data_IF_549404734074
#
_entry.id   IF_549404734074
#
_cell.length_a   1.000
_cell.length_b   1.000
_cell.length_c   1.000
_cell.angle_alpha   90.00
_cell.angle_beta   90.00
_cell.angle_gamma   90.00
#
_symmetry.space_group_name_H-M   'P 1'
#
loop_
_entity.id
_entity.type
_entity.pdbx_description
1 polymer ?
#
# COMPACT_ATOMS: atom_id res chain seq x y z
N UNK A 1 91.78 17.66 -51.27
CA UNK A 1 91.52 16.67 -52.69
C UNK A 1 91.09 16.02 -51.83
N UNK A 2 89.12 16.28 -52.85
CA UNK A 2 88.29 15.33 -52.92
C UNK A 2 87.23 15.18 -51.92
N UNK A 3 86.28 15.77 -52.18
CA UNK A 3 84.99 15.82 -52.72
C UNK A 3 83.80 15.23 -51.94
N UNK A 4 83.32 16.13 -51.43
CA UNK A 4 81.60 15.61 -50.69
C UNK A 4 80.83 15.07 -51.61
N UNK A 5 80.40 14.62 -51.47
CA UNK A 5 78.37 13.70 -52.36
C UNK A 5 77.51 13.78 -51.22
N UNK A 6 76.91 15.60 -51.79
CA UNK A 6 75.50 15.04 -50.85
C UNK A 6 74.40 14.09 -51.33
N UNK A 7 74.09 13.63 -50.29
CA UNK A 7 72.80 13.07 -50.49
C UNK A 7 71.47 13.77 -49.78
N UNK A 8 70.55 14.56 -50.25
CA UNK A 8 69.63 15.00 -49.88
C UNK A 8 68.50 14.21 -48.68
N UNK A 9 67.81 14.70 -48.11
CA UNK A 9 66.62 14.06 -46.93
C UNK A 9 65.20 13.79 -48.10
N UNK A 10 65.19 12.56 -48.03
CA UNK A 10 64.08 11.86 -48.58
C UNK A 10 62.76 12.05 -47.16
N UNK A 11 61.85 12.98 -48.12
CA UNK A 11 60.66 13.17 -47.33
C UNK A 11 59.93 11.64 -46.85
N UNK A 12 59.85 12.03 -45.75
CA UNK A 12 59.18 11.37 -44.70
C UNK A 12 57.99 11.51 -44.78
N UNK A 13 56.51 11.18 -45.75
CA UNK A 13 55.76 10.70 -45.67
C UNK A 13 54.69 10.55 -44.22
N UNK A 14 54.18 10.96 -43.53
CA UNK A 14 53.44 11.83 -42.48
C UNK A 14 52.28 10.76 -42.49
N UNK A 15 51.90 9.61 -42.54
CA UNK A 15 50.70 9.23 -42.66
C UNK A 15 50.11 9.21 -40.71
N UNK A 16 49.59 10.74 -41.38
CA UNK A 16 48.68 11.07 -39.65
C UNK A 16 47.21 9.99 -40.28
N UNK A 17 47.14 8.87 -39.92
CA UNK A 17 46.11 7.68 -39.38
C UNK A 17 45.47 8.70 -38.28
N UNK A 18 44.63 9.57 -39.23
CA UNK A 18 43.13 10.17 -38.53
C UNK A 18 42.63 9.08 -37.80
N UNK A 19 42.51 8.44 -36.94
CA UNK A 19 41.36 7.57 -36.48
C UNK A 19 40.50 9.07 -35.41
N UNK A 20 39.58 8.46 -36.39
CA UNK A 20 38.45 9.46 -35.84
C UNK A 20 37.65 8.39 -34.93
N UNK A 21 37.59 8.27 -33.76
CA UNK A 21 37.10 7.57 -32.44
C UNK A 21 35.72 8.67 -32.74
N UNK A 22 34.95 7.38 -33.41
CA UNK A 22 33.70 7.57 -33.00
C UNK A 22 33.20 7.19 -32.69
N UNK A 23 33.27 7.80 -31.37
CA UNK A 23 32.35 7.82 -29.71
C UNK A 23 31.11 7.79 -30.55
N UNK A 24 30.00 7.05 -30.99
CA UNK A 24 28.84 6.45 -30.89
C UNK A 24 28.53 6.47 -29.55
N UNK A 25 28.16 7.39 -28.77
CA UNK A 25 27.54 7.71 -27.21
C UNK A 25 26.08 6.93 -27.83
N UNK A 26 26.39 5.75 -27.19
CA UNK A 26 24.60 4.85 -27.29
C UNK A 26 24.22 5.64 -25.95
N UNK A 27 23.57 6.67 -26.15
CA UNK A 27 23.11 7.29 -25.06
C UNK A 27 21.33 6.17 -25.01
N UNK A 28 21.67 5.36 -24.98
CA UNK A 28 20.30 4.04 -24.60
C UNK A 28 19.48 5.21 -24.16
N UNK A 29 18.18 6.04 -24.69
CA UNK A 29 17.51 5.72 -23.85
C UNK A 29 16.75 5.31 -22.93
N UNK A 30 17.00 5.33 -21.83
CA UNK A 30 16.10 4.26 -20.57
C UNK A 30 14.86 5.12 -21.39
N UNK A 31 13.96 3.74 -21.64
CA UNK A 31 12.73 4.25 -22.30
C UNK A 31 11.76 4.53 -20.90
N UNK A 32 11.17 5.89 -20.85
CA UNK A 32 10.99 6.33 -19.98
C UNK A 32 9.63 5.62 -19.73
N UNK A 33 9.68 4.74 -18.34
CA UNK A 33 8.24 3.96 -17.99
C UNK A 33 6.67 4.99 -18.85
N UNK A 34 5.76 4.54 -19.33
CA UNK A 34 4.84 5.24 -19.08
C UNK A 34 3.82 5.40 -17.77
N UNK A 35 2.72 5.84 -17.53
CA UNK A 35 1.90 6.08 -16.55
C UNK A 35 1.37 4.71 -16.18
N UNK A 36 0.62 4.00 -17.54
CA UNK A 36 0.09 2.82 -17.71
C UNK A 36 0.96 1.31 -16.99
N UNK A 37 2.25 1.61 -17.38
CA UNK A 37 3.10 0.34 -17.12
C UNK A 37 3.73 0.22 -15.77
N UNK A 38 3.81 1.78 -15.29
CA UNK A 38 4.09 2.08 -13.78
C UNK A 38 2.61 1.35 -12.79
N UNK A 39 1.51 1.99 -13.19
CA UNK A 39 0.80 1.49 -12.47
C UNK A 39 -0.08 0.09 -12.49
N UNK A 40 0.61 -0.51 -13.59
CA UNK A 40 0.11 -2.23 -13.94
C UNK A 40 0.72 -2.89 -13.04
N UNK A 41 2.09 -2.39 -13.12
CA UNK A 41 3.73 -3.35 -12.62
C UNK A 41 3.33 -2.79 -10.91
N UNK A 42 2.95 -1.71 -10.35
CA UNK A 42 2.37 -1.54 -8.96
C UNK A 42 1.28 -1.84 -8.70
N UNK A 43 0.26 -2.37 -9.06
CA UNK A 43 -0.89 -3.20 -8.60
C UNK A 43 -0.44 -4.78 -8.44
N UNK A 44 0.21 -4.97 -9.25
CA UNK A 44 0.93 -6.59 -9.08
C UNK A 44 1.83 -6.57 -8.32
N UNK A 45 2.71 -5.63 -7.54
CA UNK A 45 3.58 -5.47 -6.38
C UNK A 45 2.38 -5.74 -5.06
N UNK A 46 2.07 -4.58 -5.26
CA UNK A 46 1.10 -4.41 -3.92
C UNK A 46 0.15 -5.77 -3.28
N UNK A 47 -0.77 -6.06 -4.83
CA UNK A 47 -1.70 -7.54 -5.01
C UNK A 47 -0.82 -8.69 -4.42
N UNK A 48 0.55 -9.09 -4.51
CA UNK A 48 1.07 -9.89 -3.91
C UNK A 48 1.48 -9.37 -2.00
N UNK A 49 1.79 -8.47 -1.69
CA UNK A 49 2.06 -8.02 -0.26
C UNK A 49 0.81 -8.20 0.74
N UNK A 50 -0.11 -7.38 -0.19
CA UNK A 50 -2.25 -7.84 0.33
C UNK A 50 -2.20 -9.21 0.80
N UNK A 51 -2.06 -10.04 -0.34
CA UNK A 51 -1.97 -11.38 -0.44
C UNK A 51 -1.33 -12.04 0.63
N UNK A 52 -0.07 -11.38 1.33
CA UNK A 52 0.88 -11.93 2.42
C UNK A 52 0.17 -11.68 3.83
N UNK A 53 -0.36 -10.59 3.36
CA UNK A 53 -0.49 -9.82 4.98
C UNK A 53 -1.25 -10.66 6.12
N UNK A 54 -2.28 -11.31 5.49
CA UNK A 54 -2.61 -12.29 6.65
C UNK A 54 -1.70 -13.14 7.47
N UNK A 55 -0.49 -13.11 7.15
CA UNK A 55 0.28 -13.99 7.66
C UNK A 55 1.38 -13.45 8.52
N UNK A 56 0.75 -12.41 8.98
CA UNK A 56 1.81 -11.18 9.84
C UNK A 56 0.66 -10.81 11.10
N UNK A 57 1.09 -11.14 12.57
CA UNK A 57 0.66 -10.24 13.55
C UNK A 57 1.77 -8.56 13.41
N UNK A 58 0.19 -7.93 13.75
CA UNK A 58 1.30 -6.24 13.84
C UNK A 58 0.11 -5.49 15.31
N UNK A 59 1.29 -4.29 15.30
CA UNK A 59 0.54 -3.47 16.47
C UNK A 59 -0.63 -2.41 15.59
N UNK A 60 -1.46 -2.32 15.93
CA UNK A 60 -2.26 -1.31 15.37
C UNK A 60 -2.83 -0.02 16.51
N UNK A 61 -2.42 1.11 16.18
CA UNK A 61 -2.16 1.94 16.94
C UNK A 61 -3.56 2.75 16.48
N UNK A 62 -4.33 3.13 17.35
CA UNK A 62 -5.56 3.87 16.52
C UNK A 62 -6.29 4.88 17.48
N UNK A 63 -6.28 6.30 16.57
CA UNK A 63 -6.65 7.33 16.91
C UNK A 63 -8.05 7.63 17.16
N UNK A 64 -8.61 7.73 17.88
CA UNK A 64 -10.81 8.10 17.64
C UNK A 64 -10.97 9.28 18.67
N UNK A 65 -10.85 10.54 17.96
CA UNK A 65 -10.32 11.55 18.45
C UNK A 65 -9.99 12.03 19.61
N UNK A 66 -10.21 12.11 20.73
CA UNK A 66 -8.60 12.32 21.91
C UNK A 66 -8.84 10.68 22.11
N UNK A 67 -9.34 9.73 22.20
CA UNK A 67 -8.76 8.52 22.71
C UNK A 67 -8.32 7.95 21.69
N UNK A 68 -7.04 7.03 22.40
CA UNK A 68 -5.85 6.19 21.75
C UNK A 68 -5.86 4.80 22.35
N UNK A 69 -6.29 3.59 21.10
CA UNK A 69 -5.79 2.67 21.72
C UNK A 69 -4.82 1.85 20.70
N UNK A 70 -3.92 0.92 21.65
CA UNK A 70 -3.40 0.26 20.71
C UNK A 70 -3.64 -0.64 21.18
N UNK A 71 -3.82 -2.01 19.73
CA UNK A 71 -4.31 -3.38 19.45
C UNK A 71 -2.86 -4.15 19.09
N UNK A 72 -2.77 -5.34 19.52
CA UNK A 72 -1.99 -6.50 19.23
C UNK A 72 -3.17 -7.48 18.16
N UNK A 73 -2.84 -7.13 16.64
CA UNK A 73 -3.62 -7.89 15.93
C UNK A 73 -3.10 -9.62 16.01
N UNK A 74 -3.88 -10.22 15.96
CA UNK A 74 -3.54 -12.07 16.24
C UNK A 74 -4.41 -12.53 15.08
N UNK A 75 -3.43 -13.07 14.47
CA UNK A 75 -3.86 -14.52 13.35
C UNK A 75 -4.48 -15.60 14.73
N UNK A 76 -5.98 -15.54 14.63
CA UNK A 76 -5.91 -16.49 15.34
C UNK A 76 -7.17 -17.59 15.20
N UNK A 77 -6.35 -18.72 14.80
CA UNK A 77 -7.63 -19.70 13.90
C UNK A 77 -7.86 -19.62 12.53
N UNK A 78 -7.27 -19.02 11.85
CA UNK A 78 -7.82 -18.74 10.54
C UNK A 78 -8.38 -16.89 10.41
N UNK A 79 -8.88 -16.51 11.57
CA UNK A 79 -9.06 -15.13 11.40
C UNK A 79 -8.70 -13.85 12.22
N UNK A 80 -8.49 -12.67 12.06
CA UNK A 80 -8.19 -11.59 12.65
C UNK A 80 -8.57 -12.14 14.54
N UNK A 81 -7.92 -11.49 15.32
CA UNK A 81 -8.78 -11.05 17.04
C UNK A 81 -7.93 -10.03 17.35
N UNK A 82 -8.06 -8.55 17.75
CA UNK A 82 -7.83 -7.86 18.18
C UNK A 82 -7.47 -7.84 19.90
N UNK A 83 -6.34 -7.85 20.19
CA UNK A 83 -6.24 -7.88 21.84
C UNK A 83 -5.69 -6.21 22.27
N UNK A 84 -6.30 -5.83 22.87
CA UNK A 84 -6.01 -4.34 23.39
C UNK A 84 -4.61 -4.57 24.72
N UNK A 85 -3.86 -3.78 24.19
CA UNK A 85 -2.42 -3.74 25.01
C UNK A 85 -2.20 -2.20 25.85
N UNK A 86 -2.93 -1.49 25.18
CA UNK A 86 -2.43 0.25 25.37
C UNK A 86 -3.74 0.87 25.52
N UNK A 87 -3.77 2.11 26.20
CA UNK A 87 -4.77 2.97 25.80
C UNK A 87 -3.98 4.66 26.70
N UNK A 88 -4.51 5.28 25.52
CA UNK A 88 -3.86 6.15 25.59
C UNK A 88 -1.65 6.34 25.86
N UNK A 89 -1.37 5.93 24.90
CA UNK A 89 -0.07 5.03 24.69
C UNK A 89 0.42 4.71 25.99
N UNK A 90 -0.45 4.23 27.05
CA UNK A 90 0.34 3.76 28.40
C UNK A 90 -0.45 2.07 28.51
N UNK A 91 0.54 1.14 28.83
CA UNK A 91 -0.04 -0.46 29.11
C UNK A 91 -1.21 0.33 30.30
N UNK A 92 -1.96 -1.37 29.71
CA UNK A 92 -3.21 -1.33 30.32
C UNK A 92 -3.03 -1.54 31.78
N UNK A 93 -3.89 -0.79 32.69
CA UNK A 93 -3.62 -1.45 34.55
C UNK A 93 -3.84 -2.81 34.75
N UNK A 94 -3.14 -3.22 35.73
CA UNK A 94 -3.57 -4.75 36.52
C UNK A 94 -5.03 -5.36 35.89
N UNK A 95 -5.58 -4.23 36.25
CA UNK A 95 -7.07 -4.78 36.21
C UNK A 95 -7.75 -4.99 34.48
N UNK A 96 -7.16 -4.21 33.87
CA UNK A 96 -7.67 -4.43 32.43
C UNK A 96 -6.80 -5.12 31.94
N UNK A 97 -5.51 -5.16 31.52
CA UNK A 97 -4.77 -6.35 31.28
C UNK A 97 -5.31 -7.85 31.84
N UNK A 98 -5.92 -7.90 33.03
CA UNK A 98 -6.73 -9.17 33.33
C UNK A 98 -7.86 -9.71 32.89
N UNK A 99 -8.38 -8.31 32.70
CA UNK A 99 -10.30 -8.53 32.08
C UNK A 99 -9.62 -8.92 30.37
N UNK A 100 -8.62 -8.08 29.21
CA UNK A 100 -7.92 -8.71 28.02
C UNK A 100 -7.74 -10.06 27.92
N UNK A 101 -6.62 -10.36 29.36
CA UNK A 101 -6.42 -11.84 29.10
C UNK A 101 -7.50 -13.01 29.38
N UNK A 102 -8.33 -12.24 29.91
CA UNK A 102 -9.39 -13.53 30.28
C UNK A 102 -10.67 -13.27 28.86
N UNK A 103 -10.46 -12.27 27.88
CA UNK A 103 -11.05 -11.99 26.85
C UNK A 103 -10.60 -12.85 25.74
N UNK A 104 -9.24 -12.47 25.71
CA UNK A 104 -8.68 -13.55 25.06
C UNK A 104 -8.32 -15.31 24.71
N UNK A 105 -8.40 -15.45 26.21
CA UNK A 105 -7.94 -16.97 26.74
C UNK A 105 -9.51 -17.31 26.10
N UNK A 106 -11.20 -16.66 26.60
CA UNK A 106 -12.19 -16.90 26.54
C UNK A 106 -12.65 -17.26 24.79
N UNK A 107 -11.64 -16.48 23.84
CA UNK A 107 -11.82 -16.58 22.30
C UNK A 107 -11.11 -17.63 21.86
N UNK A 108 -9.89 -17.80 22.81
CA UNK A 108 -8.60 -19.19 22.17
C UNK A 108 -10.24 -20.44 22.71
N UNK A 109 -10.43 -20.55 23.45
CA UNK A 109 -11.32 -21.84 24.01
C UNK A 109 -12.38 -21.73 23.15
N UNK A 110 -13.51 -20.22 22.68
CA UNK A 110 -14.33 -20.87 21.78
C UNK A 110 -14.15 -21.26 20.20
N UNK A 111 -12.64 -20.52 19.95
CA UNK A 111 -12.34 -21.05 18.26
C UNK A 111 -11.86 -22.17 18.62
N UNK A 112 -11.07 -22.97 19.75
CA UNK A 112 -11.08 -24.16 19.42
C UNK A 112 -12.22 -25.32 19.69
N UNK A 113 -13.55 -24.83 20.18
CA UNK A 113 -14.90 -25.50 20.33
C UNK A 113 -15.78 -25.16 19.37
N UNK A 114 -15.23 -24.41 18.33
CA UNK A 114 -16.06 -24.03 16.98
C UNK A 114 -16.29 -25.44 16.43
N UNK A 115 -17.58 -25.56 15.31
CA UNK A 115 -18.05 -26.63 14.31
C UNK A 115 -17.66 -26.00 13.68
N UNK A 116 -17.78 -27.12 12.55
CA UNK A 116 -17.12 -26.88 10.99
C UNK A 116 -18.01 -25.72 10.66
N UNK A 117 -18.64 -25.48 10.76
CA UNK A 117 -20.17 -24.64 10.22
C UNK A 117 -19.71 -23.39 11.30
N UNK A 118 -19.76 -23.39 12.21
CA UNK A 118 -19.21 -22.22 12.91
C UNK A 118 -17.71 -21.55 12.70
N UNK A 119 -16.64 -22.47 12.33
CA UNK A 119 -15.57 -21.79 11.96
C UNK A 119 -15.50 -21.19 10.40
N UNK A 120 -16.23 -22.00 9.22
CA UNK A 120 -16.39 -21.72 8.32
C UNK A 120 -17.04 -20.11 8.07
N UNK A 121 -18.09 -19.99 9.05
CA UNK A 121 -18.53 -18.80 8.86
C UNK A 121 -18.21 -17.52 9.43
N UNK A 122 -17.28 -17.73 10.33
CA UNK A 122 -16.17 -16.79 10.62
C UNK A 122 -15.34 -16.40 9.91
N UNK A 123 -14.22 -17.78 9.53
CA UNK A 123 -13.49 -17.11 8.59
C UNK A 123 -13.62 -17.01 7.41
N UNK A 124 -14.91 -17.09 6.47
CA UNK A 124 -15.75 -16.61 5.54
C UNK A 124 -16.04 -14.86 5.44
N UNK A 125 -16.32 -14.16 6.91
CA UNK A 125 -16.80 -13.15 7.00
C UNK A 125 -14.90 -12.94 6.84
N UNK A 126 -14.44 -12.81 7.59
CA UNK A 126 -12.84 -12.32 7.42
C UNK A 126 -12.39 -12.76 6.32
N UNK A 127 -12.95 -13.03 5.57
CA UNK A 127 -12.78 -13.31 4.01
C UNK A 127 -13.05 -12.21 3.21
N UNK A 128 -14.32 -12.31 3.45
CA UNK A 128 -15.04 -11.18 2.95
C UNK A 128 -14.69 -9.62 3.07
N UNK A 129 -14.23 -9.40 4.21
CA UNK A 129 -13.61 -8.45 4.16
C UNK A 129 -12.17 -7.90 3.56
N UNK A 130 -11.40 -8.70 3.64
CA UNK A 130 -10.23 -8.85 2.76
C UNK A 130 -10.50 -8.59 1.11
N UNK A 131 -11.61 -9.60 0.77
CA UNK A 131 -11.59 -9.31 -0.57
C UNK A 131 -12.47 -7.96 -0.99
N UNK A 132 -12.99 -7.69 0.32
CA UNK A 132 -13.62 -6.01 -0.40
C UNK A 132 -12.32 -4.75 -0.57
N UNK A 133 -11.46 -5.16 0.49
CA UNK A 133 -10.29 -4.09 0.25
C UNK A 133 -9.68 -4.55 -0.91
N UNK A 134 -9.58 -5.93 -1.47
CA UNK A 134 -8.52 -5.78 -2.55
C UNK A 134 -9.15 -5.33 -3.60
N UNK A 135 -10.74 -5.61 -4.25
CA UNK A 135 -11.71 -5.37 -5.17
C UNK A 135 -11.52 -3.78 -5.13
N UNK A 136 -11.71 -3.11 -4.07
CA UNK A 136 -11.37 -1.55 -4.12
C UNK A 136 -9.87 -1.64 -4.90
N UNK A 137 -8.70 -1.68 -3.95
CA UNK A 137 -7.55 -1.44 -5.08
C UNK A 137 -7.16 -1.84 -6.35
N UNK A 138 -7.85 -2.94 -6.41
CA UNK A 138 -8.01 -3.75 -8.13
C UNK A 138 -8.75 -2.55 -8.58
N UNK A 139 -9.62 -1.97 -8.50
CA UNK A 139 -10.19 -1.04 -8.64
C UNK A 139 -9.50 0.31 -9.43
N UNK A 140 -8.95 0.48 -8.85
CA UNK A 140 -8.18 2.06 -8.90
C UNK A 140 -7.69 2.25 -10.16
N UNK A 141 -7.03 1.02 -10.55
CA UNK A 141 -6.57 0.85 -12.01
C UNK A 141 -7.82 0.73 -13.22
N UNK A 142 -8.80 0.69 -12.85
CA UNK A 142 -9.76 0.91 -13.95
C UNK A 142 -10.63 2.76 -13.82
N UNK A 143 -10.61 2.48 -12.65
CA UNK A 143 -11.58 3.81 -12.52
C UNK A 143 -10.73 5.38 -12.67
N UNK A 144 -9.50 4.96 -12.81
CA UNK A 144 -9.00 6.23 -12.90
C UNK A 144 -7.50 6.44 -13.98
N UNK A 145 -7.67 7.82 -14.64
CA UNK A 145 -7.16 7.77 -15.13
C UNK A 145 -5.94 8.20 -14.63
N UNK A 146 -4.50 7.59 -15.02
CA UNK A 146 -3.50 8.23 -14.71
C UNK A 146 -2.55 9.15 -15.61
N UNK A 147 -1.41 10.25 -15.19
CA UNK A 147 -0.65 10.83 -15.51
C UNK A 147 0.53 10.94 -14.80
N UNK A 148 1.58 10.64 -15.24
CA UNK A 148 3.02 10.65 -14.80
C UNK A 148 3.35 11.95 -14.37
N UNK A 149 3.61 13.00 -13.71
CA UNK A 149 3.89 14.18 -12.88
C UNK A 149 5.34 13.93 -13.15
N UNK A 150 6.41 12.89 -12.57
CA UNK A 150 7.86 12.92 -12.92
C UNK A 150 8.03 12.18 -11.70
N UNK A 151 9.35 11.92 -11.42
CA UNK A 151 9.96 11.40 -10.56
C UNK A 151 10.82 12.55 -9.39
N UNK A 152 10.63 11.72 -8.67
CA UNK A 152 11.23 13.09 -6.86
C UNK A 152 11.67 12.08 -5.79
N UNK A 153 12.36 12.55 -4.79
CA UNK A 153 12.97 11.92 -3.93
C UNK A 153 12.25 12.10 -2.78
N UNK A 154 11.51 11.09 -2.25
CA UNK A 154 10.34 11.33 -0.97
C UNK A 154 11.26 10.25 0.45
N UNK A 155 11.99 11.21 0.78
CA UNK A 155 12.44 10.67 1.75
C UNK A 155 13.99 10.19 1.27
N UNK A 156 14.40 9.17 1.37
CA UNK A 156 15.33 8.64 0.70
C UNK A 156 15.29 7.54 -0.70
N UNK A 157 13.84 7.76 -0.99
CA UNK A 157 13.13 6.80 -1.66
C UNK A 157 13.33 7.95 -3.18
N UNK A 158 14.00 6.94 -4.06
CA UNK A 158 13.19 7.32 -5.76
C UNK A 158 12.17 7.45 -5.54
N UNK A 159 10.85 8.39 -6.26
CA UNK A 159 9.69 7.61 -6.46
C UNK A 159 9.03 8.11 -8.19
N UNK A 160 8.12 7.24 -8.70
CA UNK A 160 7.78 8.26 -9.76
C UNK A 160 6.09 8.72 -8.48
N UNK A 161 5.93 9.85 -9.27
CA UNK A 161 4.56 10.49 -8.70
C UNK A 161 3.75 10.55 -9.84
N UNK A 162 2.24 9.66 -9.29
CA UNK A 162 1.15 9.74 -10.48
C UNK A 162 -0.10 10.30 -9.96
N UNK A 163 -0.42 11.03 -10.89
CA UNK A 163 -2.20 12.13 -10.51
C UNK A 163 -3.12 11.23 -11.29
N UNK A 164 -4.34 10.73 -10.35
CA UNK A 164 -5.23 9.73 -11.15
C UNK A 164 -6.47 10.76 -10.90
N UNK A 165 -7.78 10.81 -11.63
CA UNK A 165 -8.85 11.81 -12.03
C UNK A 165 -9.30 10.16 -12.34
N UNK A 166 -10.94 10.69 -11.93
CA UNK A 166 -12.04 9.60 -12.85
C UNK A 166 -12.06 9.47 -14.00
N UNK A 167 -12.26 8.11 -14.81
CA UNK A 167 -12.04 7.93 -15.59
C UNK A 167 -13.71 8.48 -16.27
N UNK A 168 -14.01 8.79 -17.36
CA UNK A 168 -14.93 9.05 -17.85
C UNK A 168 -15.76 7.51 -18.60
N UNK A 169 -16.99 7.10 -18.11
CA UNK A 169 -17.27 5.97 -18.19
C UNK A 169 -17.18 4.63 -17.86
N UNK A 170 -16.32 4.73 -16.74
CA UNK A 170 -16.14 3.96 -15.39
C UNK A 170 -17.65 3.35 -15.01
N UNK A 171 -17.58 2.24 -14.67
CA UNK A 171 -18.58 1.64 -14.43
C UNK A 171 -18.50 0.46 -12.88
N UNK A 172 -18.67 1.30 -11.69
CA UNK A 172 -18.40 0.65 -10.70
C UNK A 172 -19.22 -0.85 -10.60
N UNK A 173 -18.44 -2.02 -9.98
CA UNK A 173 -19.27 -3.10 -9.47
C UNK A 173 -19.65 -3.15 -8.60
N UNK A 174 -19.34 -2.67 -7.67
CA UNK A 174 -19.88 -2.41 -6.35
C UNK A 174 -19.92 -1.15 -5.59
N UNK A 175 -20.77 -0.77 -4.24
CA UNK A 175 -20.76 0.06 -3.81
C UNK A 175 -19.32 0.54 -3.40
N UNK A 176 -18.67 0.27 -2.73
CA UNK A 176 -17.02 0.86 -2.18
C UNK A 176 -16.26 0.97 -3.48
N UNK A 177 -16.48 0.63 -4.68
CA UNK A 177 -15.75 0.69 -5.82
C UNK A 177 -16.31 2.37 -6.44
N UNK A 178 -17.60 2.64 -5.92
CA UNK A 178 -18.07 3.72 -6.71
C UNK A 178 -17.63 4.92 -6.03
N UNK A 179 -16.99 5.23 -4.85
CA UNK A 179 -16.30 5.88 -3.99
C UNK A 179 -15.64 6.56 -5.03
N UNK A 180 -14.58 5.98 -6.16
CA UNK A 180 -13.58 5.86 -6.95
C UNK A 180 -14.26 7.04 -8.07
N UNK A 181 -15.40 6.95 -8.04
CA UNK A 181 -15.66 7.93 -9.41
C UNK A 181 -15.62 9.29 -9.28
N UNK A 182 -15.76 9.72 -7.81
CA UNK A 182 -15.64 11.10 -7.31
C UNK A 182 -13.85 11.28 -6.47
N UNK A 183 -13.71 10.40 -6.75
CA UNK A 183 -11.88 10.74 -5.98
C UNK A 183 -11.00 11.14 -6.69
N UNK A 184 -10.02 11.94 -6.52
CA UNK A 184 -8.50 12.34 -7.38
C UNK A 184 -7.24 12.16 -6.73
N UNK A 185 -6.53 11.78 -6.79
CA UNK A 185 -5.51 11.07 -5.82
C UNK A 185 -3.85 11.50 -6.78
N UNK A 186 -3.45 11.05 -5.85
CA UNK A 186 -1.88 11.03 -6.01
C UNK A 186 -1.13 9.61 -5.46
N UNK A 187 -0.78 9.34 -6.31
CA UNK A 187 0.17 7.73 -5.98
C UNK A 187 2.12 8.25 -6.35
N UNK A 188 2.73 8.17 -4.71
CA UNK A 188 4.03 8.08 -5.05
C UNK A 188 4.49 6.83 -5.04
N UNK A 189 5.04 5.85 -6.02
CA UNK A 189 5.80 4.64 -6.18
C UNK A 189 6.90 4.27 -6.43
N UNK A 190 7.33 3.75 -5.40
CA UNK A 190 8.97 3.57 -5.81
C UNK A 190 9.82 2.76 -6.86
N UNK A 191 10.77 3.92 -7.43
CA UNK A 191 11.03 3.49 -8.82
C UNK A 191 12.13 2.60 -8.97
N UNK A 192 12.38 1.65 -8.06
CA UNK A 192 13.36 0.32 -8.12
C UNK A 192 12.19 -0.30 -8.35
N UNK A 193 11.61 -0.76 -7.24
CA UNK A 193 10.75 -1.93 -6.78
C UNK A 193 9.16 -1.50 -7.32
N UNK A 194 8.17 -0.53 -7.24
CA UNK A 194 7.23 -0.08 -8.01
C UNK A 194 6.01 -0.38 -6.76
N UNK A 195 6.26 -0.52 -5.57
CA UNK A 195 5.86 -0.50 -4.16
C UNK A 195 5.02 0.97 -4.06
N UNK A 196 3.49 0.66 -3.37
CA UNK A 196 3.09 2.12 -3.31
C UNK A 196 4.20 2.86 -1.48
N UNK A 197 4.53 4.23 -1.95
CA UNK A 197 5.72 4.59 -0.72
C UNK A 197 4.39 5.36 -0.08
N UNK A 198 3.45 6.36 -0.61
CA UNK A 198 2.18 7.07 -0.74
C UNK A 198 1.32 7.04 -1.32
N UNK A 199 0.18 6.84 -1.18
CA UNK A 199 -1.07 7.50 -1.56
C UNK A 199 -1.80 8.35 -0.95
N UNK A 200 -2.22 9.29 -1.45
CA UNK A 200 -3.35 10.41 -1.03
C UNK A 200 -4.47 10.43 -2.14
N UNK A 201 -5.72 10.45 -1.37
CA UNK A 201 -6.87 10.46 -2.29
C UNK A 201 -7.77 11.79 -1.78
N UNK A 202 -8.50 12.20 -2.27
CA UNK A 202 -9.72 13.13 -2.11
C UNK A 202 -10.76 13.03 -2.60
N UNK A 203 -11.92 13.02 -2.13
CA UNK A 203 -13.45 13.33 -2.89
C UNK A 203 -14.03 14.69 -3.52
N UNK A 204 -13.45 15.02 -4.40
CA UNK A 204 -13.91 16.37 -5.21
C UNK A 204 -15.10 16.56 -6.03
N UNK A 205 -16.00 15.19 -6.10
CA UNK A 205 -17.57 15.37 -6.06
C UNK A 205 -18.12 14.57 -5.76
N UNK A 206 -19.93 14.87 -5.44
CA UNK A 206 -20.20 14.06 -4.01
C UNK A 206 -20.70 12.87 -4.78
N UNK A 207 -20.40 11.73 -4.10
CA UNK A 207 -20.83 10.45 -4.54
C UNK A 207 -21.57 9.36 -3.58
N UNK A 208 -22.75 8.99 -4.22
CA UNK A 208 -24.11 8.49 -3.54
C UNK A 208 -23.65 6.84 -3.27
N UNK A 209 -23.68 6.62 -1.97
CA UNK A 209 -22.93 5.07 -1.76
C UNK A 209 -24.69 3.90 -1.93
N UNK A 210 -25.59 4.80 -1.36
CA UNK A 210 -26.82 3.80 -0.64
C UNK A 210 -27.74 4.34 -1.89
N UNK A 211 -28.24 4.93 -3.13
CA UNK A 211 -28.92 5.66 -3.82
C UNK A 211 -28.66 6.79 -2.97
N UNK A 212 -30.03 7.50 -2.42
CA UNK A 212 -30.36 8.39 -1.73
C UNK A 212 -30.15 9.03 -0.61
N UNK A 213 -29.84 7.67 0.36
CA UNK A 213 -29.97 7.99 1.61
C UNK A 213 -28.48 8.46 2.33
N UNK A 214 -27.41 7.60 1.48
CA UNK A 214 -25.99 8.62 1.70
C UNK A 214 -25.11 8.72 0.86
N UNK A 215 -24.53 9.99 0.87
CA UNK A 215 -23.38 10.88 0.52
C UNK A 215 -22.34 11.13 0.88
N UNK A 216 -21.43 10.70 0.02
CA UNK A 216 -19.83 11.25 0.34
C UNK A 216 -19.58 12.97 0.15
N UNK A 217 -19.02 13.71 0.86
CA UNK A 217 -18.98 14.79 0.31
C UNK A 217 -17.55 14.81 0.01
N UNK A 218 -17.47 16.27 -0.53
CA UNK A 218 -16.22 16.60 -1.24
C UNK A 218 -15.49 17.44 0.21
N UNK A 219 -14.24 17.12 -0.27
CA UNK A 219 -12.92 17.16 1.19
C UNK A 219 -13.26 15.95 2.12
N UNK A 220 -13.39 14.72 1.53
CA UNK A 220 -13.28 13.11 1.92
C UNK A 220 -11.64 13.19 1.98
N UNK A 221 -11.06 12.99 2.86
CA UNK A 221 -9.92 12.60 2.25
C UNK A 221 -9.00 11.33 3.28
N UNK A 222 -7.97 10.68 2.52
CA UNK A 222 -7.62 9.53 3.00
C UNK A 222 -6.04 9.67 2.48
N UNK A 223 -5.19 8.77 2.98
CA UNK A 223 -3.72 9.31 3.12
C UNK A 223 -3.32 7.60 3.61
N UNK A 224 -2.71 7.15 2.80
CA UNK A 224 -2.08 5.45 3.27
C UNK A 224 -0.54 5.80 2.83
N UNK A 225 0.53 5.30 3.99
CA UNK A 225 1.76 5.36 3.87
C UNK A 225 1.93 3.77 4.30
N UNK A 226 3.21 3.62 3.14
CA UNK A 226 3.85 2.03 3.25
C UNK A 226 5.22 2.02 3.45
N UNK A 227 5.57 1.08 4.00
CA UNK A 227 6.99 0.61 4.97
C UNK A 227 7.21 -0.68 4.13
N UNK A 228 8.59 -1.03 4.25
CA UNK A 228 8.94 -2.32 3.85
C UNK A 228 9.31 -3.23 5.15
N UNK A 229 8.82 -4.21 5.35
CA UNK A 229 8.80 -5.09 5.80
C UNK A 229 9.95 -6.09 6.09
N UNK A 230 9.67 -6.89 7.01
CA UNK A 230 10.89 -8.29 6.54
C UNK A 230 10.71 -9.06 5.55
N UNK A 231 11.15 -9.81 4.67
CA UNK A 231 10.70 -10.85 3.67
C UNK A 231 10.50 -10.13 2.15
N UNK A 232 10.74 -8.98 2.19
CA UNK A 232 10.91 -7.65 0.67
C UNK A 232 8.94 -7.35 0.70
N UNK A 233 8.29 -7.75 1.78
CA UNK A 233 6.86 -7.20 1.29
C UNK A 233 6.90 -5.59 2.28
N UNK A 234 5.62 -4.90 1.87
CA UNK A 234 5.59 -3.96 2.09
C UNK A 234 3.95 -3.83 2.66
N UNK A 235 4.17 -3.10 3.96
CA UNK A 235 2.92 -2.89 5.04
C UNK A 235 2.18 -1.71 5.00
N UNK A 236 1.40 -1.21 5.20
CA UNK A 236 0.66 -0.13 5.85
C UNK A 236 1.71 -0.05 6.96
N UNK A 237 1.89 1.51 6.95
CA UNK A 237 2.72 1.88 8.69
C UNK A 237 1.96 3.07 9.09
N UNK A 238 1.10 4.03 8.27
CA UNK A 238 0.10 4.65 8.82
C UNK A 238 -1.25 5.14 7.34
N UNK A 239 -2.50 5.07 8.40
CA UNK A 239 -3.68 5.12 7.51
C UNK A 239 -4.55 6.39 8.29
N UNK A 240 -4.97 7.33 7.43
CA UNK A 240 -5.45 8.27 8.08
C UNK A 240 -6.85 8.71 6.82
N UNK A 241 -7.95 8.84 7.20
CA UNK A 241 -9.37 9.02 6.80
C UNK A 241 -9.57 10.07 7.45
N UNK A 242 -10.31 10.87 6.46
CA UNK A 242 -11.12 11.57 7.28
C UNK A 242 -12.42 12.09 6.54
N UNK A 243 -13.94 11.71 6.80
CA UNK A 243 -14.49 11.44 6.34
C UNK A 243 -15.80 11.91 6.77
N UNK A 244 -16.37 13.23 5.43
CA UNK A 244 -17.46 13.75 5.55
C UNK A 244 -18.52 13.38 4.81
N UNK A 245 -19.59 12.79 5.35
CA UNK A 245 -20.25 12.02 4.87
C UNK A 245 -22.01 13.07 5.08
N UNK A 246 -23.11 13.20 4.41
CA UNK A 246 -24.88 12.85 4.68
C UNK A 246 -25.31 11.99 4.52
N UNK A 247 -26.21 11.86 5.83
CA UNK A 247 -27.26 10.50 5.88
C UNK A 247 -28.61 11.51 5.69
N UNK A 248 -29.03 10.54 4.63
CA UNK A 248 -31.02 11.61 4.86
C UNK A 248 -30.83 12.60 4.15
N UNK A 249 -29.54 12.87 3.57
CA UNK A 249 -29.70 14.52 2.71
C UNK A 249 -29.31 15.78 3.94
N UNK A 250 -29.75 15.22 5.15
CA UNK A 250 -30.30 16.58 6.62
C UNK A 250 -29.09 16.19 7.41
N UNK A 251 -28.49 15.10 7.64
CA UNK A 251 -27.91 14.70 8.55
C UNK A 251 -25.85 14.39 8.81
N UNK A 252 -25.13 15.60 8.64
CA UNK A 252 -24.03 15.98 8.21
C UNK A 252 -23.18 14.49 9.37
N UNK A 253 -22.20 13.66 8.88
CA UNK A 253 -21.50 12.88 9.32
C UNK A 253 -19.79 13.08 9.28
N UNK A 254 -19.36 13.02 10.30
CA UNK A 254 -17.99 13.24 10.55
C UNK A 254 -17.11 12.12 11.16
N UNK A 255 -16.56 11.52 10.54
CA UNK A 255 -15.43 10.21 10.96
C UNK A 255 -13.96 10.30 10.29
N UNK A 256 -13.35 10.18 11.45
CA UNK A 256 -11.72 10.57 11.29
C UNK A 256 -11.12 9.44 11.99
N UNK A 257 -10.46 8.40 11.29
CA UNK A 257 -9.31 7.46 11.62
C UNK A 257 -7.88 7.99 11.09
N UNK A 258 -6.96 7.42 12.69
CA UNK A 258 -5.52 7.91 12.20
C UNK A 258 -5.18 6.92 13.08
N UNK A 259 -5.15 6.06 12.12
CA UNK A 259 -4.26 4.38 12.26
C UNK A 259 -2.64 4.41 12.25
N UNK A 260 -1.90 3.86 13.05
CA UNK A 260 -0.61 3.35 12.92
C UNK A 260 -0.34 2.29 13.00
N UNK A 261 0.19 1.44 11.91
CA UNK A 261 0.77 0.04 12.03
C UNK A 261 2.19 -0.11 11.71
N UNK A 262 2.91 -0.89 13.30
CA UNK A 262 4.17 -1.39 13.16
C UNK A 262 4.68 -2.63 13.73
N UNK A 263 5.33 -3.34 13.92
CA UNK A 263 6.01 -4.14 14.30
C UNK A 263 5.12 -6.02 13.75
N UNK A 264 5.63 -5.81 12.66
CA UNK A 264 5.23 -6.53 11.90
C UNK A 264 5.82 -8.13 11.68
N UNK A 265 5.30 -9.07 12.07
CA UNK A 265 6.30 -10.31 12.55
C UNK A 265 4.84 -11.47 12.43
N UNK A 266 5.62 -12.73 11.96
CA UNK A 266 4.73 -13.66 11.44
C UNK A 266 4.28 -14.43 12.94
N UNK A 267 3.19 -15.06 13.09
CA UNK A 267 2.71 -15.63 14.36
C UNK A 267 3.71 -16.89 14.98
N UNK A 268 3.95 -16.45 16.66
CA UNK A 268 4.61 -17.73 16.65
C UNK A 268 3.89 -18.96 17.02
N UNK A 269 4.58 -19.95 16.68
CA UNK A 269 4.44 -20.94 16.39
C UNK A 269 3.55 -21.93 17.03
N UNK A 270 3.42 -21.50 18.92
CA UNK A 270 2.27 -21.57 19.34
C UNK A 270 0.45 -21.27 19.50
N UNK A 271 0.92 -20.23 18.23
CA UNK A 271 -0.62 -19.98 18.27
C UNK A 271 -1.03 -20.42 16.87
N UNK A 272 -0.25 -21.40 16.06
CA UNK A 272 -0.17 -22.14 15.14
C UNK A 272 -0.71 -23.15 15.39
N UNK A 273 -0.41 -23.54 16.61
CA UNK A 273 -0.52 -25.08 17.02
C UNK A 273 -1.85 -25.50 17.07
N UNK A 274 -2.78 -24.82 17.90
CA UNK A 274 -4.52 -24.73 17.72
C UNK A 274 -5.28 -25.24 16.57
N UNK A 275 -4.59 -25.03 15.40
CA UNK A 275 -5.43 -25.35 14.26
C UNK A 275 -4.36 -26.87 13.65
N UNK A 276 -4.02 -27.26 14.49
CA UNK A 276 -3.15 -28.52 13.66
C UNK A 276 -3.49 -30.03 14.68
N UNK A 277 -3.94 -30.02 15.32
CA UNK A 277 -4.43 -30.83 16.40
C UNK A 277 -5.81 -31.58 16.06
N UNK A 278 -5.96 -31.53 14.65
CA UNK A 278 -7.62 -32.51 14.45
C UNK A 278 -7.16 -33.03 12.92
N UNK A 279 -6.38 -33.99 13.17
CA UNK A 279 -6.56 -34.71 12.03
C UNK A 279 -7.02 -35.98 12.91
#
# INVERSE_FOLDING_TARGET
MLSALSLGPTPRLLFAVLVASFLASISGSAQQLGPTEIIQRSAEVNRRDWDAAPDYDYFLRERDGEKIKTYEEIMLAGSRYERLVAIDDKPLSPQDEAKEQHRFQKAVAERQQESPDEREQRIGKYQEEIDRDHVLMGELTKALDFTLSGQQMLGRREVYVLNGKPRAGYRPPNKQAKALTGMQGTLWIDAANFHWVKAEAEVVSPVWIYGFIARIEPGTHFELEQEPIADGLWMPSHFLMEAKAKVLLLFPHYEQDDNTYSSYHKPAAAAAVAVNDTK
#
